data_IF_076257213469
#
_entry.id   IF_076257213469
#
_cell.length_a   1.000
_cell.length_b   1.000
_cell.length_c   1.000
_cell.angle_alpha   90.00
_cell.angle_beta   90.00
_cell.angle_gamma   90.00
#
_symmetry.space_group_name_H-M   'P 1'
#
loop_
_entity.id
_entity.type
_entity.pdbx_description
1 polymer ?
#
# COMPACT_ATOMS: atom_id res chain seq x y z
N UNK A 1 8.00 10.10 5.85
CA UNK A 1 8.07 9.86 4.96
C UNK A 1 9.68 9.67 3.95
N UNK A 2 9.82 8.56 4.30
CA UNK A 2 11.50 7.78 3.84
C UNK A 2 11.49 6.48 3.32
N UNK A 3 12.68 6.05 3.47
CA UNK A 3 13.01 4.72 2.83
C UNK A 3 11.88 3.49 2.46
N UNK A 4 11.30 3.41 3.86
CA UNK A 4 10.06 2.69 3.94
C UNK A 4 9.29 2.79 2.70
N UNK A 5 8.67 3.51 2.21
CA UNK A 5 8.06 4.04 1.25
C UNK A 5 8.54 3.46 -0.01
N UNK A 6 9.59 3.78 -0.40
CA UNK A 6 9.92 3.46 -1.96
C UNK A 6 10.09 1.73 -1.97
N UNK A 7 10.48 1.40 -0.50
CA UNK A 7 10.97 -0.04 -0.37
C UNK A 7 9.44 -0.67 -0.81
N UNK A 8 8.57 -0.31 0.22
CA UNK A 8 7.10 -0.91 -0.20
C UNK A 8 6.30 -0.60 -1.48
N UNK A 9 6.63 0.24 -2.06
CA UNK A 9 6.42 0.53 -3.34
C UNK A 9 6.61 -0.74 -4.34
N UNK A 10 8.01 -0.58 -3.97
CA UNK A 10 8.66 -1.46 -5.38
C UNK A 10 8.67 -3.01 -4.93
N UNK A 11 8.94 -3.55 -3.44
CA UNK A 11 8.10 -4.70 -3.65
C UNK A 11 7.16 -5.31 -3.69
N UNK A 12 5.67 -4.06 -3.27
CA UNK A 12 4.16 -4.46 -3.72
C UNK A 12 4.41 -4.36 -5.77
N UNK A 13 4.57 -3.62 -6.33
CA UNK A 13 4.87 -3.39 -7.89
C UNK A 13 5.72 -5.08 -8.26
N UNK A 14 7.36 -5.08 -7.88
CA UNK A 14 7.47 -5.86 -8.47
C UNK A 14 6.95 -7.41 -8.33
N UNK A 15 6.15 -7.21 -6.78
CA UNK A 15 5.17 -8.95 -6.78
C UNK A 15 4.03 -9.10 -7.33
N UNK A 16 3.77 -7.78 -7.64
CA UNK A 16 2.36 -8.02 -8.60
C UNK A 16 2.43 -7.91 -10.08
N UNK A 17 3.81 -7.79 -10.48
CA UNK A 17 4.21 -8.39 -12.10
C UNK A 17 4.92 -9.55 -12.12
N UNK A 18 4.98 -10.57 -10.85
CA UNK A 18 5.87 -11.62 -11.10
C UNK A 18 5.48 -13.38 -12.01
N UNK A 19 4.30 -12.58 -11.96
CA UNK A 19 3.33 -13.93 -12.92
C UNK A 19 2.66 -13.05 -14.21
N UNK A 20 3.22 -11.77 -14.52
CA UNK A 20 2.51 -10.92 -15.39
C UNK A 20 3.46 -11.18 -17.11
N UNK A 21 2.83 -11.83 -18.13
CA UNK A 21 3.30 -11.90 -18.98
C UNK A 21 4.20 -10.56 -19.98
N UNK A 22 4.82 -11.42 -20.21
CA UNK A 22 6.14 -9.44 -21.05
C UNK A 22 5.17 -8.75 -22.25
N UNK A 23 3.71 -9.30 -22.95
CA UNK A 23 3.52 -8.92 -23.91
C UNK A 23 1.89 -7.94 -22.56
N UNK A 24 1.67 -8.22 -21.98
CA UNK A 24 0.67 -7.72 -20.90
C UNK A 24 1.38 -6.59 -19.70
N UNK A 25 2.31 -6.76 -19.61
CA UNK A 25 3.38 -5.92 -19.03
C UNK A 25 3.04 -4.01 -18.93
N UNK A 26 3.03 -3.58 -20.08
CA UNK A 26 2.77 -2.22 -20.15
C UNK A 26 1.27 -1.89 -19.72
N UNK A 27 0.23 -2.62 -20.32
CA UNK A 27 -1.25 -2.49 -19.11
C UNK A 27 -1.42 -2.17 -18.13
N UNK A 28 -0.47 -3.56 -17.79
CA UNK A 28 -0.48 -3.93 -15.94
C UNK A 28 0.23 -2.80 -15.52
N UNK A 29 1.28 -1.99 -15.93
CA UNK A 29 1.76 -0.74 -15.08
C UNK A 29 1.23 0.20 -15.53
N UNK A 30 0.32 0.16 -16.35
CA UNK A 30 -0.72 2.05 -16.45
C UNK A 30 -1.52 1.47 -15.49
N UNK A 31 -2.37 0.00 -15.52
CA UNK A 31 -3.46 -0.07 -14.05
C UNK A 31 -2.59 0.01 -12.69
N UNK A 32 -1.60 -0.75 -12.69
CA UNK A 32 -1.01 -0.07 -11.02
C UNK A 32 -0.97 1.06 -11.08
N UNK A 33 -0.52 2.68 -11.70
CA UNK A 33 -0.15 3.88 -11.88
C UNK A 33 -1.66 4.19 -11.36
N UNK A 34 -2.51 3.78 -12.29
CA UNK A 34 -4.14 5.09 -12.13
C UNK A 34 -4.19 4.44 -10.97
N UNK A 35 -4.08 2.84 -10.44
CA UNK A 35 -4.98 2.60 -9.34
C UNK A 35 -3.95 3.27 -7.82
N UNK A 36 -2.64 3.49 -7.82
CA UNK A 36 -1.53 4.59 -6.54
C UNK A 36 -2.01 5.64 -6.67
N UNK A 37 -2.01 6.23 -8.26
CA UNK A 37 -2.75 7.51 -8.05
C UNK A 37 -4.12 7.73 -7.81
N UNK A 38 -5.23 7.11 -7.72
CA UNK A 38 -6.35 7.05 -7.29
C UNK A 38 -6.45 7.18 -5.91
N UNK A 39 -6.08 5.56 -5.57
CA UNK A 39 -5.84 5.90 -3.71
C UNK A 39 -4.67 6.53 -3.60
N UNK A 40 -3.70 7.60 -3.82
CA UNK A 40 -3.41 8.77 -3.14
C UNK A 40 -4.29 10.04 -2.71
N UNK A 41 -4.91 9.98 -3.93
CA UNK A 41 -5.80 11.04 -4.33
C UNK A 41 -7.32 10.73 -3.22
N UNK A 42 -7.54 9.58 -3.32
CA UNK A 42 -9.06 8.87 -2.18
C UNK A 42 -8.72 9.36 -0.57
N UNK A 43 -7.55 8.89 -0.94
CA UNK A 43 -6.25 8.52 0.51
C UNK A 43 -6.30 10.14 1.15
N UNK A 44 -6.09 10.94 0.77
CA UNK A 44 -5.65 12.45 0.61
C UNK A 44 -6.78 13.38 1.09
N UNK A 45 -8.00 12.78 0.54
CA UNK A 45 -9.87 13.55 0.61
C UNK A 45 -10.04 12.59 1.61
N UNK A 46 -10.14 11.64 1.76
CA UNK A 46 -10.10 11.13 3.20
C UNK A 46 -9.71 11.76 4.54
N UNK A 47 -8.22 11.96 4.67
CA UNK A 47 -7.42 12.36 5.51
C UNK A 47 -7.91 13.98 5.42
N UNK A 48 -8.42 14.49 4.83
CA UNK A 48 -8.48 15.98 4.55
C UNK A 48 -10.34 16.23 5.34
N UNK A 49 -10.75 15.32 4.44
CA UNK A 49 -12.35 15.28 5.24
C UNK A 49 -12.34 15.06 6.68
N UNK A 50 -11.71 14.01 7.36
CA UNK A 50 -11.28 13.30 8.60
C UNK A 50 -11.04 14.72 9.54
N UNK A 51 -9.90 15.07 8.86
CA UNK A 51 -9.50 16.59 9.53
C UNK A 51 -10.32 17.66 10.15
N UNK A 52 -10.72 18.38 8.62
CA UNK A 52 -12.61 19.02 8.98
C UNK A 52 -13.37 18.74 9.69
N UNK A 53 -13.66 17.52 10.22
CA UNK A 53 -14.61 16.97 11.01
C UNK A 53 -13.91 17.01 12.75
N UNK A 54 -12.80 16.91 12.27
CA UNK A 54 -11.81 16.73 13.67
C UNK A 54 -11.90 18.69 13.98
N UNK A 55 -11.38 19.14 13.33
CA UNK A 55 -11.26 20.74 13.68
C UNK A 55 -12.47 21.21 14.01
N UNK A 56 -13.75 20.63 13.59
CA UNK A 56 -15.15 21.12 13.72
C UNK A 56 -15.41 20.90 15.56
N UNK A 57 -14.78 19.67 16.19
CA UNK A 57 -15.11 19.36 17.48
C UNK A 57 -14.23 19.38 18.56
N UNK A 58 -12.70 19.89 18.30
CA UNK A 58 -11.58 19.46 18.82
C UNK A 58 -10.49 20.62 18.45
N UNK A 59 -9.37 21.49 19.57
CA UNK A 59 -8.82 22.23 19.14
C UNK A 59 -7.57 21.79 18.50
N UNK A 60 -7.07 22.38 17.47
CA UNK A 60 -6.01 22.46 16.31
C UNK A 60 -5.24 21.49 16.64
N UNK A 61 -4.70 21.14 17.90
CA UNK A 61 -3.45 20.37 17.82
C UNK A 61 -3.79 19.10 18.50
N UNK A 62 -5.44 18.61 18.85
CA UNK A 62 -5.95 17.62 19.21
C UNK A 62 -6.18 16.85 17.77
N UNK A 63 -6.64 17.96 16.95
CA UNK A 63 -7.33 17.36 15.62
C UNK A 63 -6.22 16.97 15.05
N UNK A 64 -4.73 17.11 14.36
CA UNK A 64 -4.03 17.12 13.59
C UNK A 64 -3.46 15.37 14.60
N UNK A 65 -3.13 15.18 15.82
CA UNK A 65 -3.18 14.20 16.51
C UNK A 65 -3.72 12.95 16.14
N UNK A 66 -5.34 13.17 16.08
CA UNK A 66 -6.47 12.24 15.61
C UNK A 66 -6.34 11.72 14.07
N UNK A 67 -6.02 12.60 13.38
CA UNK A 67 -5.44 12.24 11.79
C UNK A 67 -4.74 11.66 11.63
N UNK A 68 -3.29 11.83 12.60
CA UNK A 68 -1.92 10.69 12.68
C UNK A 68 -2.01 9.73 12.94
N UNK A 69 -2.76 9.60 14.25
CA UNK A 69 -3.10 8.31 14.91
C UNK A 69 -4.05 7.87 14.13
N UNK A 70 -4.66 7.83 13.40
CA UNK A 70 -5.86 7.09 12.28
C UNK A 70 -5.37 6.65 11.30
N UNK A 71 -4.72 7.65 10.78
CA UNK A 71 -3.84 7.45 9.50
C UNK A 71 -2.49 6.27 9.67
N UNK A 72 -2.17 6.51 10.45
CA UNK A 72 -0.79 5.26 11.27
C UNK A 72 -2.14 3.84 11.20
N UNK A 73 -2.65 4.06 12.65
CA UNK A 73 -3.85 2.49 12.59
C UNK A 73 -4.51 1.96 11.04
N UNK A 74 -4.46 3.00 10.00
CA UNK A 74 -4.86 2.35 8.95
C UNK A 74 -3.71 1.56 7.80
N UNK A 75 -3.27 2.49 8.39
CA UNK A 75 -1.48 1.80 7.37
C UNK A 75 -1.39 0.06 8.52
N UNK A 76 -2.04 -0.67 9.04
CA UNK A 76 -1.65 -1.69 10.04
C UNK A 76 -2.51 -2.49 9.46
N UNK A 77 -3.31 -2.15 8.59
CA UNK A 77 -4.91 -2.93 8.43
C UNK A 77 -3.91 -3.76 7.39
N UNK A 78 -3.44 -3.38 6.20
CA UNK A 78 -2.29 -4.11 4.95
C UNK A 78 -1.27 -4.83 5.67
N UNK A 79 -0.72 -4.81 6.92
CA UNK A 79 0.16 -5.50 7.05
C UNK A 79 -0.44 -6.80 8.28
N UNK A 80 -1.29 -6.59 8.69
CA UNK A 80 -2.01 -7.68 9.35
C UNK A 80 -2.77 -8.56 8.03
N UNK A 81 -3.38 -7.70 7.10
CA UNK A 81 -3.78 -8.53 5.75
C UNK A 81 -2.67 -9.57 5.35
N UNK A 82 -1.49 -8.96 4.99
CA UNK A 82 -0.06 -9.61 4.68
C UNK A 82 0.39 -10.98 5.48
N UNK A 83 -0.04 -10.85 7.08
CA UNK A 83 0.16 -11.54 7.79
C UNK A 83 -1.03 -13.02 7.50
N UNK A 84 -1.58 -12.92 6.97
CA UNK A 84 -2.80 -13.45 6.96
C UNK A 84 -2.49 -14.57 5.43
N UNK A 85 -1.71 -13.66 4.55
CA UNK A 85 -1.10 -14.66 3.26
C UNK A 85 -0.23 -15.84 3.86
N UNK A 86 -0.56 -17.20 3.67
CA UNK A 86 0.27 -18.49 3.85
C UNK A 86 1.30 -18.46 2.99
N UNK A 87 2.66 -17.46 4.17
CA UNK A 87 4.09 -17.21 3.07
C UNK A 87 4.66 -18.60 2.44
N UNK A 88 4.24 -19.66 2.84
CA UNK A 88 4.85 -20.64 2.73
C UNK A 88 5.26 -21.33 1.55
N UNK A 89 3.89 -21.27 0.55
CA UNK A 89 3.56 -21.81 -0.67
C UNK A 89 4.44 -20.63 -1.55
N UNK A 90 4.32 -19.48 -1.06
CA UNK A 90 4.83 -18.71 -2.33
C UNK A 90 6.54 -18.36 -2.13
N UNK A 91 7.45 -18.73 -0.78
CA UNK A 91 8.72 -19.17 -0.76
C UNK A 91 9.24 -20.44 -1.35
N UNK A 92 8.04 -21.63 -1.30
CA UNK A 92 8.74 -22.74 -1.62
C UNK A 92 8.39 -22.43 -3.11
N UNK A 93 7.83 -21.57 -4.15
CA UNK A 93 7.26 -21.63 -5.47
C UNK A 93 8.70 -20.60 -5.71
N UNK A 94 9.45 -19.68 -4.73
CA UNK A 94 10.23 -18.97 -5.26
C UNK A 94 11.68 -19.93 -5.22
N UNK A 95 12.15 -20.57 -4.54
CA UNK A 95 12.86 -21.24 -4.17
C UNK A 95 13.12 -22.54 -5.44
N UNK A 96 11.99 -23.13 -5.90
CA UNK A 96 11.57 -23.71 -6.97
C UNK A 96 11.90 -23.13 -8.71
N UNK A 97 11.69 -22.05 -8.34
CA UNK A 97 11.69 -21.73 -10.02
C UNK A 97 13.60 -21.35 -10.22
N UNK A 98 14.47 -21.06 -8.94
CA UNK A 98 15.89 -20.57 -8.79
C UNK A 98 16.24 -21.86 -8.94
N UNK A 99 15.88 -22.62 -8.41
CA UNK A 99 16.45 -24.07 -9.10
C UNK A 99 16.69 -24.54 -10.26
N UNK A 100 15.66 -23.77 -10.90
CA UNK A 100 15.15 -24.64 -12.20
C UNK A 100 15.76 -23.56 -13.38
N UNK A 101 17.00 -22.84 -13.08
CA UNK A 101 17.61 -21.91 -14.02
C UNK A 101 19.02 -22.48 -14.10
#
# INVERSE_FOLDING_TARGET
MGAGGSLCSSTAQSSAFLNIANHHLPDASALWNINRQLSFLAGAALLATLLSILLHHYPTALAWRGVFITGAGVTLIPLLSCLRFDNRALVLRLHSKLEKK
#
